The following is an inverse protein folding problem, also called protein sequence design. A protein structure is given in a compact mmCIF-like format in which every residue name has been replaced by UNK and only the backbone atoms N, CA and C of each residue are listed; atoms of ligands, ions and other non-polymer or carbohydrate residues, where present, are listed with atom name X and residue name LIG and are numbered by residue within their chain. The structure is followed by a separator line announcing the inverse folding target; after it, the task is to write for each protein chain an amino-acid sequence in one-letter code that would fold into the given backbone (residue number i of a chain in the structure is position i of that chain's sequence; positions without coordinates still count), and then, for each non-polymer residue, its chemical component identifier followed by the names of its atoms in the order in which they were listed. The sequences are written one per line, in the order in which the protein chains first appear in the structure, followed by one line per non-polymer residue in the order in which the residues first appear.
data_IF_633001658606
#
_entry.id   IF_633001658606
#
_cell.length_a   1.000
_cell.length_b   1.000
_cell.length_c   1.000
_cell.angle_alpha   90.00
_cell.angle_beta   90.00
_cell.angle_gamma   90.00
#
_symmetry.space_group_name_H-M   'P 1'
#
loop_
_entity.id
_entity.type
_entity.pdbx_description
1 polymer ?
#
# COMPACT_ATOMS: atom_id res chain seq x y z
N UNK A 1 -33.03 -1.31 -18.99
CA UNK A 1 -34.17 -2.42 -18.64
C UNK A 1 -34.04 -2.43 -16.66
N UNK A 2 -33.12 -2.90 -16.12
CA UNK A 2 -32.94 -3.39 -14.94
C UNK A 2 -33.16 -2.32 -13.78
N UNK A 3 -32.74 -0.96 -14.61
CA UNK A 3 -32.94 0.10 -13.60
C UNK A 3 -34.55 0.52 -13.54
N UNK A 4 -34.99 0.28 -14.87
CA UNK A 4 -36.54 0.81 -15.08
C UNK A 4 -37.36 -0.43 -13.72
N UNK A 5 -36.74 -1.34 -13.77
CA UNK A 5 -37.39 -2.73 -12.59
C UNK A 5 -36.91 -2.37 -11.53
N UNK A 6 -35.82 -1.46 -10.73
CA UNK A 6 -35.16 -1.48 -10.00
C UNK A 6 -36.38 -0.09 -9.19
N UNK A 7 -36.80 0.61 -10.48
CA UNK A 7 -37.28 1.99 -9.50
C UNK A 7 -38.75 1.87 -9.23
N UNK A 8 -39.20 0.53 -9.92
CA UNK A 8 -40.64 -0.20 -9.57
C UNK A 8 -40.65 -0.91 -8.07
N UNK A 9 -39.15 -2.14 -8.23
CA UNK A 9 -39.21 -2.97 -7.33
C UNK A 9 -38.98 -2.54 -6.19
N UNK A 10 -37.81 -1.44 -6.14
CA UNK A 10 -37.11 -0.82 -5.51
C UNK A 10 -36.29 -2.07 -4.09
N UNK A 11 -35.59 -2.75 -5.28
CA UNK A 11 -34.51 -4.44 -4.50
C UNK A 11 -33.96 -4.14 -5.65
N UNK A 12 -32.36 -4.45 -5.30
CA UNK A 12 -31.65 -4.16 -6.92
C UNK A 12 -31.17 -5.99 -7.33
N UNK A 13 -31.22 -6.64 -6.32
CA UNK A 13 -31.00 -8.15 -6.94
C UNK A 13 -32.46 -8.74 -7.06
N UNK A 14 -33.74 -8.23 -6.68
CA UNK A 14 -34.78 -8.69 -7.44
C UNK A 14 -35.05 -8.30 -8.67
N UNK A 15 -34.50 -6.74 -8.99
CA UNK A 15 -34.66 -6.45 -10.57
C UNK A 15 -33.45 -6.86 -11.49
N UNK A 16 -32.22 -7.05 -10.60
CA UNK A 16 -31.15 -7.91 -11.98
C UNK A 16 -32.23 -9.35 -12.20
N UNK A 17 -32.67 -10.21 -11.38
CA UNK A 17 -32.97 -11.60 -11.21
C UNK A 17 -34.00 -11.46 -12.19
N UNK A 18 -34.76 -10.62 -11.97
CA UNK A 18 -36.16 -9.95 -12.98
C UNK A 18 -35.62 -10.44 -14.19
N UNK A 19 -34.69 -9.01 -14.48
CA UNK A 19 -34.06 -8.71 -15.99
C UNK A 19 -33.80 -10.08 -16.45
N UNK A 20 -32.86 -11.00 -15.39
CA UNK A 20 -32.64 -12.52 -16.49
C UNK A 20 -32.98 -13.47 -16.60
N UNK A 21 -34.30 -13.30 -15.84
CA UNK A 21 -35.16 -14.54 -15.96
C UNK A 21 -36.32 -14.23 -17.04
N UNK A 22 -36.48 -12.85 -17.70
CA UNK A 22 -37.05 -12.33 -18.69
C UNK A 22 -36.08 -13.01 -19.86
N UNK A 23 -35.38 -13.72 -19.91
CA UNK A 23 -34.52 -13.77 -21.57
C UNK A 23 -34.13 -15.32 -20.94
N UNK A 24 -34.07 -15.85 -19.88
CA UNK A 24 -33.46 -17.36 -19.69
C UNK A 24 -34.66 -18.54 -19.47
N UNK A 25 -35.47 -17.85 -20.04
CA UNK A 25 -36.83 -18.95 -20.31
C UNK A 25 -36.99 -20.08 -19.12
N UNK A 26 -37.85 -21.18 -19.32
CA UNK A 26 -38.18 -21.79 -18.66
C UNK A 26 -36.79 -22.54 -17.43
N UNK A 27 -35.74 -22.56 -17.47
CA UNK A 27 -34.98 -22.69 -16.38
C UNK A 27 -34.45 -21.75 -15.61
N UNK A 28 -35.21 -20.38 -15.63
CA UNK A 28 -35.00 -19.01 -15.15
C UNK A 28 -35.91 -19.79 -13.73
N UNK A 29 -36.35 -20.98 -13.56
CA UNK A 29 -36.84 -21.06 -12.32
C UNK A 29 -36.17 -21.52 -11.24
N UNK A 30 -35.16 -21.94 -11.55
CA UNK A 30 -33.98 -22.80 -10.35
C UNK A 30 -32.98 -21.19 -10.43
N UNK A 31 -33.23 -20.07 -10.45
CA UNK A 31 -32.71 -18.97 -10.36
C UNK A 31 -32.64 -18.57 -9.08
N UNK A 32 -31.79 -18.77 -8.24
CA UNK A 32 -31.73 -17.98 -6.73
C UNK A 32 -33.01 -18.69 -5.63
N UNK A 33 -33.31 -19.89 -6.13
CA UNK A 33 -34.28 -20.63 -5.71
C UNK A 33 -33.34 -21.04 -4.04
N UNK A 34 -34.27 -20.84 -3.23
CA UNK A 34 -33.94 -21.04 -1.65
C UNK A 34 -32.40 -20.01 -1.27
N UNK A 35 -32.03 -19.47 -1.94
CA UNK A 35 -31.27 -18.17 -1.53
C UNK A 35 -31.30 -17.17 -1.18
N UNK A 36 -30.63 -16.21 -0.51
CA UNK A 36 -30.92 -15.29 0.16
C UNK A 36 -30.24 -13.66 -0.87
N UNK A 37 -30.31 -13.02 -1.45
CA UNK A 37 -29.47 -11.81 -1.62
C UNK A 37 -28.33 -12.06 -1.58
N UNK A 38 -27.82 -11.83 -0.11
CA UNK A 38 -26.52 -11.88 0.14
C UNK A 38 -25.56 -12.80 -0.37
N UNK A 39 -25.83 -14.55 -0.30
CA UNK A 39 -25.21 -15.31 -0.92
C UNK A 39 -25.18 -15.36 -2.20
N UNK A 40 -25.46 -14.16 -3.15
CA UNK A 40 -25.42 -13.48 -4.34
C UNK A 40 -24.45 -12.43 -3.84
N UNK A 41 -24.31 -11.18 -3.52
CA UNK A 41 -23.68 -10.29 -3.40
C UNK A 41 -22.60 -10.39 -2.55
N UNK A 42 -22.05 -11.47 -1.42
CA UNK A 42 -21.05 -11.50 -0.64
C UNK A 42 -19.98 -11.99 -1.43
N UNK A 43 -20.94 -13.48 -2.23
CA UNK A 43 -19.70 -14.14 -3.26
C UNK A 43 -19.51 -13.54 -4.37
N UNK A 44 -19.85 -12.86 -4.52
CA UNK A 44 -19.96 -12.02 -6.22
C UNK A 44 -18.50 -10.85 -5.74
N UNK A 45 -19.23 -10.32 -4.53
CA UNK A 45 -17.97 -9.56 -3.99
C UNK A 45 -16.62 -9.53 -3.98
N UNK A 46 -16.68 -10.99 -3.22
CA UNK A 46 -15.31 -11.93 -2.28
C UNK A 46 -14.57 -11.84 -4.10
N UNK A 47 -15.11 -12.35 -5.23
CA UNK A 47 -14.38 -12.66 -6.36
C UNK A 47 -13.71 -11.34 -6.87
N UNK A 48 -14.43 -10.37 -6.85
CA UNK A 48 -14.09 -9.02 -7.19
C UNK A 48 -12.89 -8.61 -6.32
N UNK A 49 -12.98 -8.92 -5.21
CA UNK A 49 -11.99 -8.09 -4.46
C UNK A 49 -10.27 -9.56 -4.46
N UNK A 50 -11.15 -10.56 -4.82
CA UNK A 50 -9.89 -11.66 -5.20
C UNK A 50 -8.93 -11.64 -6.74
N UNK A 51 -10.04 -11.27 -7.56
CA UNK A 51 -9.02 -10.62 -8.75
C UNK A 51 -8.67 -9.09 -8.73
N UNK A 52 -9.34 -8.27 -7.98
CA UNK A 52 -8.12 -6.98 -7.82
C UNK A 52 -7.23 -7.56 -7.18
N UNK A 53 -6.98 -8.08 -6.01
CA UNK A 53 -5.77 -8.72 -5.16
C UNK A 53 -4.78 -8.88 -6.45
N UNK A 54 -5.19 -10.14 -7.09
CA UNK A 54 -4.30 -10.56 -8.10
C UNK A 54 -3.78 -9.50 -9.16
N UNK A 55 -4.96 -8.45 -9.03
CA UNK A 55 -3.50 -7.59 -9.77
C UNK A 55 -2.89 -6.80 -9.57
N UNK A 56 -3.04 -5.98 -8.16
CA UNK A 56 -2.48 -5.38 -7.23
C UNK A 56 -1.54 -6.12 -6.64
N UNK A 57 -1.26 -7.12 -6.76
CA UNK A 57 -0.16 -8.51 -6.68
C UNK A 57 1.16 -8.25 -7.61
N UNK A 58 0.79 -8.18 -9.06
CA UNK A 58 1.51 -8.23 -10.26
C UNK A 58 2.15 -6.28 -9.98
N UNK A 59 1.15 -5.85 -9.65
CA UNK A 59 2.15 -4.32 -9.36
C UNK A 59 2.95 -4.14 -8.28
N UNK A 60 2.65 -4.56 -7.39
CA UNK A 60 3.81 -5.40 -6.36
C UNK A 60 5.21 -5.77 -6.90
N UNK A 61 4.60 -7.16 -7.74
CA UNK A 61 6.13 -7.54 -8.15
C UNK A 61 6.98 -6.69 -9.15
N UNK A 62 6.30 -5.84 -10.01
CA UNK A 62 7.15 -4.65 -10.45
C UNK A 62 7.39 -3.43 -9.76
N UNK A 63 7.19 -3.39 -8.78
CA UNK A 63 7.79 -2.58 -7.68
C UNK A 63 8.88 -3.30 -7.15
N UNK A 64 8.80 -4.21 -7.13
CA UNK A 64 10.13 -5.18 -6.45
C UNK A 64 10.91 -5.49 -7.24
N UNK A 65 10.64 -6.00 -8.76
CA UNK A 65 11.28 -5.53 -9.68
C UNK A 65 12.53 -4.26 -9.65
N UNK A 66 11.71 -2.85 -9.81
CA UNK A 66 12.38 -2.17 -10.20
C UNK A 66 13.15 -1.82 -8.69
N UNK A 67 12.88 -1.81 -7.57
CA UNK A 67 14.06 -1.66 -6.39
C UNK A 67 14.62 -1.95 -6.39
N UNK A 68 14.71 -3.87 -6.69
CA UNK A 68 16.25 -4.61 -6.68
C UNK A 68 16.99 -4.08 -7.74
N UNK A 69 16.17 -3.68 -9.44
CA UNK A 69 16.76 -3.58 -9.90
C UNK A 69 17.62 -1.94 -9.81
N UNK A 70 17.27 -0.77 -8.69
CA UNK A 70 17.61 0.32 -8.13
C UNK A 70 19.19 0.05 -7.40
N UNK A 71 18.59 -0.84 -6.63
CA UNK A 71 19.25 -1.30 -5.42
C UNK A 71 20.94 -2.03 -5.47
N UNK A 72 20.97 -2.71 -6.44
CA UNK A 72 22.01 -3.37 -7.54
C UNK A 72 22.58 -2.54 -8.19
N UNK A 73 21.89 -1.49 -8.74
CA UNK A 73 22.82 -0.51 -9.79
C UNK A 73 23.51 0.51 -8.83
N UNK A 74 23.01 1.08 -7.20
CA UNK A 74 23.39 2.28 -7.07
C UNK A 74 24.27 1.59 -5.41
N UNK A 75 24.58 0.01 -5.00
CA UNK A 75 24.59 -0.41 -4.14
C UNK A 75 26.34 0.00 -3.72
N UNK A 76 26.98 0.35 -4.43
CA UNK A 76 28.06 1.29 -4.27
C UNK A 76 28.42 2.82 -3.88
N UNK A 77 26.74 3.17 -4.44
CA UNK A 77 27.06 4.90 -4.14
C UNK A 77 26.77 5.38 -2.58
N UNK A 78 27.09 6.35 -2.26
CA UNK A 78 27.53 6.43 -0.98
C UNK A 78 26.54 7.62 -0.69
N UNK A 79 25.57 8.16 0.33
CA UNK A 79 25.39 9.11 0.62
C UNK A 79 25.25 9.28 1.98
N UNK A 80 24.78 10.35 2.52
CA UNK A 80 24.51 10.54 3.98
C UNK A 80 22.86 9.98 4.17
N UNK A 81 22.94 9.01 5.39
CA UNK A 81 21.99 8.34 6.22
C UNK A 81 21.81 9.72 7.13
N UNK A 82 20.34 9.59 7.35
CA UNK A 82 19.12 10.91 8.08
C UNK A 82 18.97 10.39 9.00
N UNK A 83 19.08 10.91 10.37
CA UNK A 83 17.98 10.65 11.78
C UNK A 83 17.88 11.98 11.80
N UNK A 84 16.00 11.98 12.33
CA UNK A 84 15.66 13.02 12.85
C UNK A 84 15.62 14.49 11.80
N UNK A 85 16.36 14.36 10.40
CA UNK A 85 16.31 15.21 9.78
C UNK A 85 17.85 15.56 9.86
N UNK A 86 18.46 15.18 10.07
CA UNK A 86 20.35 15.42 10.49
C UNK A 86 21.24 14.40 10.03
N UNK A 87 22.17 15.13 9.57
CA UNK A 87 23.13 13.73 9.58
C UNK A 87 23.54 13.09 10.34
N UNK A 88 23.90 11.59 10.29
CA UNK A 88 23.92 10.59 11.33
C UNK A 88 25.47 10.08 10.61
N UNK A 89 25.15 8.84 9.33
CA UNK A 89 25.97 7.68 9.58
C UNK A 89 25.73 7.67 7.95
N UNK A 90 27.51 7.48 7.21
CA UNK A 90 27.23 7.05 5.65
C UNK A 90 26.22 5.67 5.60
N UNK A 91 25.96 6.04 4.67
CA UNK A 91 24.47 4.86 4.11
C UNK A 91 25.03 4.61 2.53
N UNK A 92 25.13 3.62 1.66
CA UNK A 92 24.54 3.33 0.14
C UNK A 92 23.16 3.89 -0.39
N UNK A 93 22.88 4.86 -1.64
CA UNK A 93 21.74 4.66 -2.07
C UNK A 93 21.26 3.20 -2.43
N UNK A 94 21.91 2.55 -2.42
CA UNK A 94 21.68 0.86 -2.84
C UNK A 94 20.96 0.02 -1.83
N UNK A 95 21.30 0.18 -0.41
CA UNK A 95 20.83 -0.36 0.80
C UNK A 95 19.39 0.63 1.16
N UNK A 96 19.42 1.98 1.01
CA UNK A 96 18.17 2.78 1.04
C UNK A 96 17.16 2.18 0.18
N UNK A 97 17.34 1.98 -1.21
CA UNK A 97 16.59 0.95 -1.82
C UNK A 97 15.73 -0.12 -1.96
N UNK A 98 16.83 -1.08 -1.27
CA UNK A 98 16.89 -2.08 -0.24
C UNK A 98 15.68 -1.96 0.79
N UNK A 99 15.84 -1.39 1.52
CA UNK A 99 14.60 -0.72 2.66
C UNK A 99 13.38 -0.79 2.20
N UNK A 100 12.99 -0.23 1.20
CA UNK A 100 11.77 -0.25 0.46
C UNK A 100 11.84 -1.68 0.04
N UNK A 101 12.45 -2.05 -0.27
CA UNK A 101 12.31 -3.51 -1.10
C UNK A 101 11.83 -4.75 -0.09
N UNK A 102 12.53 -4.55 0.42
CA UNK A 102 12.25 -5.62 2.07
C UNK A 102 10.83 -5.17 2.94
N UNK A 103 10.04 -4.29 2.26
CA UNK A 103 8.82 -3.50 3.02
C UNK A 103 7.97 -4.02 2.18
N UNK A 104 7.96 -3.82 0.66
CA UNK A 104 7.13 -4.54 -0.67
C UNK A 104 7.27 -5.82 -0.37
N UNK A 105 8.15 -6.67 -0.19
CA UNK A 105 8.14 -7.96 0.04
C UNK A 105 7.15 -8.47 1.29
N UNK A 106 7.37 -7.96 2.53
CA UNK A 106 6.34 -8.12 3.50
C UNK A 106 5.11 -7.63 2.51
N UNK A 107 4.33 -6.82 1.82
CA UNK A 107 3.63 -6.33 1.85
C UNK A 107 2.30 -7.17 0.61
N UNK A 108 3.36 -7.33 -0.09
CA UNK A 108 3.45 -8.83 -1.22
C UNK A 108 2.87 -10.05 -0.27
N UNK A 109 3.75 -10.48 1.01
CA UNK A 109 2.93 -11.61 1.66
C UNK A 109 1.83 -11.37 2.52
N UNK A 110 1.47 -9.81 2.68
CA UNK A 110 0.40 -9.80 3.61
C UNK A 110 -1.05 -9.87 2.58
N UNK A 111 -0.41 -9.52 1.54
CA UNK A 111 -1.60 -9.09 0.34
C UNK A 111 -2.06 -10.82 0.11
N UNK A 112 -0.92 -11.50 -0.42
CA UNK A 112 -1.32 -13.09 -0.52
C UNK A 112 -2.20 -13.41 0.83
N UNK A 113 -2.07 -13.53 1.73
CA UNK A 113 -2.56 -13.59 3.19
C UNK A 113 -3.80 -13.32 3.21
N UNK A 114 -4.28 -12.12 2.43
CA UNK A 114 -5.49 -11.15 2.55
C UNK A 114 -6.29 -11.50 1.20
N UNK A 115 -5.71 -12.01 0.17
CA UNK A 115 -6.38 -12.86 -0.98
C UNK A 115 -6.83 -14.22 -0.81
N UNK A 116 -6.40 -14.92 0.32
CA UNK A 116 -6.46 -16.77 0.96
C UNK A 116 -7.40 -16.16 1.47
N UNK A 117 -7.55 -15.06 2.58
CA UNK A 117 -8.68 -15.07 3.98
C UNK A 117 -10.00 -15.05 2.79
N UNK A 118 -9.97 -13.67 2.25
CA UNK A 118 -11.27 -13.41 1.78
C UNK A 118 -11.95 -14.23 0.33
N UNK A 119 -11.15 -15.50 0.09
CA UNK A 119 -11.55 -16.20 -0.91
C UNK A 119 -12.44 -17.34 -0.29
N UNK A 120 -13.74 -16.89 -0.29
CA UNK A 120 -14.79 -17.40 0.50
C UNK A 120 -16.13 -17.24 -0.43
N UNK A 121 -16.58 -18.34 -0.44
CA UNK A 121 -18.21 -18.35 -0.75
C UNK A 121 -19.46 -18.92 0.43
N UNK A 122 -20.58 -17.79 0.51
CA UNK A 122 -21.23 -18.26 1.49
C UNK A 122 -22.80 -18.63 0.26
N UNK A 123 -23.37 -20.10 0.46
CA UNK A 123 -24.84 -19.95 -0.16
C UNK A 123 -25.39 -21.16 0.66
N UNK A 124 -26.26 -20.38 2.07
CA UNK A 124 -26.75 -20.87 3.18
C UNK A 124 -27.80 -20.54 3.74
N UNK A 125 -28.41 -19.49 2.42
CA UNK A 125 -29.87 -18.95 3.08
C UNK A 125 -29.77 -17.64 3.61
N UNK A 126 -31.35 -17.87 4.47
CA UNK A 126 -31.41 -16.30 4.93
C UNK A 126 -31.02 -15.79 5.89
N UNK A 127 -30.33 -17.01 6.66
CA UNK A 127 -29.90 -16.68 7.87
C UNK A 127 -28.52 -18.20 8.38
N UNK A 128 -28.19 -18.26 7.21
CA UNK A 128 -26.28 -19.43 7.41
C UNK A 128 -27.13 -20.80 7.49
N UNK A 129 -28.59 -21.29 8.14
CA UNK A 129 -28.77 -22.45 8.18
C UNK A 129 -29.13 -23.32 7.23
N UNK A 130 -29.25 -23.36 5.84
CA UNK A 130 -30.07 -24.24 4.75
C UNK A 130 -30.69 -24.37 4.63
N UNK A 131 -32.03 -23.96 5.73
CA UNK A 131 -33.36 -24.26 5.43
C UNK A 131 -34.08 -24.49 4.36
N UNK A 132 -33.74 -24.10 3.04
CA UNK A 132 -33.85 -23.96 1.81
C UNK A 132 -33.48 -24.18 0.41
N UNK A 133 -31.69 -24.52 1.02
CA UNK A 133 -30.79 -24.62 0.25
C UNK A 133 -30.01 -25.84 0.30
N UNK A 134 -29.32 -27.00 -0.19
CA UNK A 134 -28.47 -27.97 -0.15
C UNK A 134 -27.18 -27.80 0.11
N UNK A 135 -26.76 -27.51 0.83
CA UNK A 135 -25.11 -27.22 1.07
C UNK A 135 -24.15 -28.17 -0.35
N UNK A 136 -24.71 -29.35 -1.33
CA UNK A 136 -23.99 -29.54 -1.94
C UNK A 136 -23.80 -28.20 -3.43
N UNK A 137 -24.75 -27.25 -3.29
CA UNK A 137 -25.31 -26.19 -4.30
C UNK A 137 -23.91 -24.99 -3.70
N UNK A 138 -23.99 -25.10 -2.40
CA UNK A 138 -22.66 -23.73 -2.13
C UNK A 138 -21.49 -24.81 -2.46
N UNK A 139 -21.00 -25.97 -1.89
CA UNK A 139 -19.68 -26.54 -2.23
C UNK A 139 -19.36 -26.68 -4.32
N UNK A 140 -20.72 -27.01 -4.47
CA UNK A 140 -20.53 -26.70 -6.27
C UNK A 140 -20.34 -25.42 -6.42
N UNK A 141 -20.71 -24.12 -6.34
CA UNK A 141 -20.75 -23.15 -6.47
C UNK A 141 -18.98 -22.44 -6.15
N UNK A 142 -18.37 -22.55 -4.62
CA UNK A 142 -17.23 -22.58 -4.19
C UNK A 142 -16.00 -23.18 -4.91
N UNK A 143 -16.46 -24.57 -5.81
CA UNK A 143 -15.44 -25.42 -6.63
C UNK A 143 -15.41 -24.80 -7.61
N UNK A 144 -16.52 -24.49 -8.48
CA UNK A 144 -16.64 -23.91 -9.94
C UNK A 144 -15.74 -22.13 -9.91
N UNK A 145 -16.10 -21.72 -8.30
CA UNK A 145 -15.33 -20.10 -8.71
C UNK A 145 -14.27 -19.78 -8.50
N UNK A 146 -13.78 -21.52 -8.00
CA UNK A 146 -12.24 -21.49 -6.74
C UNK A 146 -12.02 -20.63 -5.56
N UNK A 147 -12.93 -20.69 -4.88
CA UNK A 147 -13.50 -20.40 -3.72
C UNK A 147 -13.43 -20.97 -2.74
N UNK A 148 -13.01 -20.21 -1.26
CA UNK A 148 -13.54 -21.91 -0.30
C UNK A 148 -15.15 -21.70 -0.26
N UNK A 149 -15.50 -22.96 0.95
CA UNK A 149 -16.95 -22.76 1.44
C UNK A 149 -16.07 -21.90 3.01
N UNK A 150 -17.10 -21.30 3.08
CA UNK A 150 -17.13 -19.91 4.63
C UNK A 150 -17.54 -21.53 5.54
N UNK A 151 -16.79 -21.55 6.56
CA UNK A 151 -17.25 -22.40 7.61
C UNK A 151 -18.77 -22.15 8.21
N UNK A 152 -19.04 -21.02 8.45
CA UNK A 152 -20.18 -20.51 10.02
C UNK A 152 -20.26 -19.30 9.26
N UNK A 153 -21.40 -19.51 7.86
CA UNK A 153 -21.84 -17.90 8.07
C UNK A 153 -23.51 -17.50 8.85
N UNK A 154 -23.65 -16.28 8.80
CA UNK A 154 -24.79 -16.13 9.42
C UNK A 154 -25.77 -15.74 8.14
N UNK A 155 -26.57 -14.38 7.62
CA UNK A 155 -26.77 -14.36 6.57
C UNK A 155 -25.97 -13.65 5.40
N UNK A 156 -24.62 -13.39 5.73
CA UNK A 156 -23.49 -12.81 5.09
C UNK A 156 -22.36 -13.72 5.68
N UNK A 157 -20.85 -13.42 4.61
CA UNK A 157 -19.73 -13.81 5.36
C UNK A 157 -19.35 -12.80 6.27
N UNK A 158 -18.53 -13.19 7.33
CA UNK A 158 -18.21 -12.16 8.54
C UNK A 158 -17.29 -11.10 8.02
N UNK A 159 -17.65 -10.06 7.94
CA UNK A 159 -16.71 -8.80 7.56
C UNK A 159 -15.50 -8.93 8.48
N UNK A 160 -14.94 -9.31 9.24
CA UNK A 160 -13.76 -9.08 9.83
C UNK A 160 -12.85 -9.71 8.83
N UNK A 161 -13.04 -10.57 7.37
CA UNK A 161 -12.49 -11.32 6.24
C UNK A 161 -12.00 -9.94 5.17
N UNK A 162 -13.15 -8.79 5.28
CA UNK A 162 -13.19 -7.77 4.31
C UNK A 162 -12.63 -6.91 5.41
N UNK A 163 -12.64 -6.40 6.62
CA UNK A 163 -11.53 -5.40 7.30
C UNK A 163 -10.16 -5.69 7.62
N UNK A 164 -9.74 -7.11 7.26
CA UNK A 164 -8.33 -7.69 6.87
C UNK A 164 -8.07 -7.11 5.69
N UNK A 165 -8.66 -7.43 4.73
CA UNK A 165 -8.50 -7.01 3.28
C UNK A 165 -8.41 -5.61 3.12
N UNK A 166 -9.04 -4.45 3.48
CA UNK A 166 -8.86 -2.98 3.31
C UNK A 166 -7.85 -2.65 4.20
N UNK A 167 -7.48 -3.16 5.76
CA UNK A 167 -6.39 -3.37 6.42
C UNK A 167 -5.17 -2.81 5.71
N UNK A 168 -5.17 -4.50 4.57
CA UNK A 168 -4.21 -4.48 3.79
C UNK A 168 -3.42 -3.51 2.89
N UNK A 169 -4.37 -3.11 2.03
CA UNK A 169 -4.28 -2.29 1.20
C UNK A 169 -4.00 -0.81 1.82
N UNK A 170 -4.75 -0.79 3.40
CA UNK A 170 -4.20 0.45 3.78
C UNK A 170 -2.92 0.87 4.42
N UNK A 171 -2.20 -0.49 4.13
CA UNK A 171 -0.67 -0.73 4.82
C UNK A 171 0.23 -0.63 3.53
N UNK A 172 -0.53 -1.17 2.73
CA UNK A 172 0.27 -0.83 0.94
C UNK A 172 0.45 0.59 0.67
N UNK A 173 -0.82 0.92 0.98
CA UNK A 173 -0.78 2.53 0.58
C UNK A 173 0.29 3.50 1.70
N UNK A 174 0.48 2.91 2.68
CA UNK A 174 1.52 3.97 3.61
C UNK A 174 2.34 3.51 3.49
N UNK A 175 3.44 2.08 2.75
CA UNK A 175 4.14 2.15 2.38
C UNK A 175 4.72 3.11 0.83
N UNK A 176 3.47 3.30 0.11
CA UNK A 176 3.68 3.89 -1.02
C UNK A 176 4.58 5.41 -0.50
N UNK A 177 3.15 5.69 0.47
CA UNK A 177 3.43 7.12 1.17
C UNK A 177 5.04 7.56 1.78
N UNK A 178 5.15 6.55 2.37
CA UNK A 178 6.64 6.32 2.92
C UNK A 178 7.61 6.77 1.80
N UNK A 179 7.82 6.00 0.60
CA UNK A 179 8.76 6.59 -0.39
C UNK A 179 8.57 7.50 -1.01
N UNK A 180 7.25 7.88 -1.22
CA UNK A 180 6.93 9.54 -1.71
C UNK A 180 7.36 10.52 -1.61
N UNK A 181 7.49 10.47 0.34
CA UNK A 181 8.08 11.63 1.12
C UNK A 181 9.21 11.25 1.53
N UNK A 182 9.89 10.16 0.90
CA UNK A 182 11.75 10.56 1.15
C UNK A 182 11.75 11.31 -0.42
N UNK A 183 11.40 11.05 -1.29
CA UNK A 183 11.60 11.74 -2.89
C UNK A 183 11.56 12.64 -2.38
N UNK A 184 10.41 13.14 -2.31
CA UNK A 184 10.03 14.29 -1.71
C UNK A 184 11.08 15.49 -0.97
N UNK A 185 11.92 14.53 0.48
CA UNK A 185 13.24 15.28 1.03
C UNK A 185 14.38 15.08 0.35
N UNK A 186 14.60 13.95 -0.56
CA UNK A 186 15.61 14.11 -1.37
C UNK A 186 15.92 15.04 -1.83
N UNK A 187 14.71 15.33 -2.76
CA UNK A 187 14.61 16.38 -4.22
C UNK A 187 14.66 18.30 -3.42
N UNK A 188 14.41 17.93 -2.12
CA UNK A 188 14.40 19.50 -1.61
C UNK A 188 15.71 20.08 -2.30
N UNK A 189 16.17 21.73 -2.57
CA UNK A 189 16.83 22.12 -3.14
C UNK A 189 18.36 22.41 -2.08
N UNK A 190 18.02 21.88 -0.91
CA UNK A 190 19.27 22.42 -0.33
C UNK A 190 19.88 20.69 -0.42
N UNK A 191 19.44 19.53 -0.85
CA UNK A 191 19.41 18.45 -0.72
C UNK A 191 19.77 18.10 -2.08
N UNK A 192 18.95 17.82 -2.86
CA UNK A 192 18.75 17.53 -4.26
C UNK A 192 19.76 16.57 -4.86
N UNK A 193 19.43 15.36 -4.33
CA UNK A 193 20.10 14.03 -4.11
C UNK A 193 19.31 13.39 -5.31
N UNK A 194 18.25 13.59 -5.62
CA UNK A 194 17.59 12.67 -6.64
C UNK A 194 16.04 13.72 -7.35
N UNK A 195 16.00 13.50 -8.33
CA UNK A 195 14.83 14.33 -8.67
C UNK A 195 13.83 14.00 -9.59
N UNK A 196 12.51 13.63 -9.98
CA UNK A 196 11.87 13.05 -10.68
C UNK A 196 11.89 13.62 -11.96
N UNK A 197 11.95 12.06 -12.75
CA UNK A 197 11.74 12.83 -14.43
C UNK A 197 11.13 13.68 -14.81
N UNK A 198 11.52 15.13 -15.64
CA UNK A 198 10.86 15.80 -15.87
C UNK A 198 11.21 15.69 -17.39
N UNK A 199 9.99 15.65 -18.43
CA UNK A 199 10.01 15.71 -19.76
C UNK A 199 10.62 16.84 -20.63
N UNK A 200 11.25 17.43 -21.53
CA UNK A 200 11.43 18.17 -22.06
C UNK A 200 10.02 19.12 -22.22
N UNK A 201 8.78 18.33 -23.02
CA UNK A 201 7.69 19.46 -22.92
C UNK A 201 7.21 20.18 -21.37
N UNK A 202 7.25 18.88 -20.23
CA UNK A 202 6.95 19.67 -18.91
C UNK A 202 7.26 20.98 -18.69
N UNK A 203 6.03 20.88 -17.86
CA UNK A 203 6.47 22.40 -17.31
C UNK A 203 5.78 22.21 -15.51
N UNK A 204 6.81 22.53 -14.78
CA UNK A 204 7.32 22.33 -13.18
C UNK A 204 6.11 23.32 -12.64
N UNK A 205 6.09 24.18 -12.73
CA UNK A 205 5.12 25.53 -12.39
C UNK A 205 4.90 26.65 -13.46
N UNK A 206 3.42 27.07 -13.04
CA UNK A 206 2.96 28.40 -13.91
C UNK A 206 3.63 29.52 -13.78
N UNK A 207 4.19 30.10 -12.44
CA UNK A 207 4.85 30.82 -12.36
C UNK A 207 6.61 31.29 -12.63
N UNK A 208 7.17 29.43 -12.18
CA UNK A 208 8.49 30.16 -12.80
C UNK A 208 8.77 28.68 -13.54
N UNK A 209 9.89 28.93 -14.89
CA UNK A 209 9.86 28.06 -15.28
C UNK A 209 10.61 27.02 -15.28
N UNK A 210 11.79 27.64 -14.19
CA UNK A 210 12.59 26.26 -13.55
C UNK A 210 12.27 25.56 -12.67
N UNK A 211 11.26 25.90 -11.67
CA UNK A 211 10.90 25.06 -10.50
C UNK A 211 10.07 23.72 -11.27
N UNK A 212 10.98 22.44 -10.98
CA UNK A 212 10.46 21.33 -11.23
C UNK A 212 9.91 20.94 -9.44
N UNK A 213 8.88 20.90 -9.19
CA UNK A 213 8.18 20.11 -8.59
C UNK A 213 7.61 18.88 -8.19
N UNK A 214 8.04 18.03 -6.81
CA UNK A 214 7.75 16.32 -7.06
C UNK A 214 5.97 15.96 -7.35
N UNK A 215 5.86 16.43 -8.13
CA UNK A 215 4.14 16.25 -8.22
C UNK A 215 3.65 14.69 -7.94
N UNK A 216 4.57 13.86 -8.95
CA UNK A 216 3.68 12.49 -8.88
C UNK A 216 3.99 12.06 -7.55
N UNK A 217 5.02 12.34 -6.50
CA UNK A 217 5.34 11.81 -5.41
C UNK A 217 3.96 12.60 -3.81
N UNK A 218 3.27 13.53 -4.83
CA UNK A 218 2.73 14.65 -3.79
C UNK A 218 1.01 13.93 -4.26
N UNK A 219 1.02 13.45 -5.44
CA UNK A 219 0.03 12.85 -5.57
C UNK A 219 0.40 11.65 -5.51
N UNK A 220 0.83 11.06 -5.21
CA UNK A 220 1.12 9.39 -4.50
C UNK A 220 0.43 9.55 -2.83
N UNK A 221 1.24 10.49 -2.07
CA UNK A 221 1.13 10.90 -0.79
C UNK A 221 -0.45 11.18 -0.71
N UNK A 222 -1.25 11.81 -1.69
CA UNK A 222 -2.91 12.28 -1.56
C UNK A 222 -3.39 10.53 -1.87
N UNK A 223 -3.23 9.91 -2.73
CA UNK A 223 -3.97 8.62 -2.72
C UNK A 223 -3.83 7.83 -1.77
N UNK A 224 -2.17 8.14 -1.14
CA UNK A 224 -2.65 6.92 0.00
C UNK A 224 -3.17 7.24 1.14
N UNK A 225 -3.80 8.72 1.34
CA UNK A 225 -4.40 9.19 2.42
C UNK A 225 -5.99 8.45 1.93
N UNK A 226 -6.63 8.79 0.96
CA UNK A 226 -7.73 8.40 0.27
C UNK A 226 -7.66 6.52 0.58
N UNK A 227 -6.85 5.82 0.06
CA UNK A 227 -7.06 4.12 -0.13
C UNK A 227 -7.17 3.61 1.47
N UNK A 228 -6.27 4.65 2.65
CA UNK A 228 -6.39 4.51 4.28
C UNK A 228 -7.63 4.54 4.55
N UNK A 229 -8.23 5.76 4.03
CA UNK A 229 -9.67 5.98 4.44
C UNK A 229 -10.68 4.92 4.66
N UNK A 230 -10.67 3.88 3.55
CA UNK A 230 -11.62 2.32 3.60
C UNK A 230 -11.40 1.66 4.72
N UNK A 231 -10.27 1.54 5.71
CA UNK A 231 -9.74 0.39 6.51
C UNK A 231 -10.75 1.26 7.53
N UNK A 232 -10.94 2.51 8.25
CA UNK A 232 -12.05 2.82 9.17
C UNK A 232 -13.33 2.11 8.81
N UNK A 233 -14.01 2.41 7.82
CA UNK A 233 -15.15 1.65 7.50
C UNK A 233 -15.33 0.49 7.40
N UNK A 234 -14.61 0.18 6.81
CA UNK A 234 -14.41 -1.87 7.00
C UNK A 234 -14.32 -2.49 8.38
N UNK A 235 -13.12 -1.80 8.90
CA UNK A 235 -13.63 -2.01 10.42
C UNK A 235 -15.02 -1.93 11.31
N UNK A 236 -15.83 -0.79 10.93
CA UNK A 236 -16.82 -0.81 11.37
C UNK A 236 -17.94 -1.56 10.85
N UNK A 237 -17.89 -2.29 9.73
CA UNK A 237 -18.38 -2.82 8.99
C UNK A 237 -18.70 -4.38 10.10
N UNK A 238 -17.69 -4.51 10.44
CA UNK A 238 -17.33 -6.17 11.41
C UNK A 238 -18.62 -5.82 12.66
N UNK A 239 -19.19 -5.06 13.09
CA UNK A 239 -20.13 -4.52 14.26
C UNK A 239 -21.34 -4.78 12.83
N UNK A 240 -22.14 -5.78 12.95
CA UNK A 240 -23.42 -5.91 12.36
C UNK A 240 -24.42 -6.64 13.22
N UNK A 241 -26.04 -5.94 13.49
CA UNK A 241 -27.02 -6.38 14.02
C UNK A 241 -27.16 -8.16 13.83
N UNK A 242 -27.65 -8.80 14.55
CA UNK A 242 -27.82 -10.22 14.73
C UNK A 242 -27.06 -11.19 13.42
N UNK A 243 -28.09 -11.66 12.44
CA UNK A 243 -27.60 -12.67 11.40
C UNK A 243 -27.25 -11.61 10.60
N UNK A 244 -27.40 -10.03 10.54
CA UNK A 244 -27.09 -8.89 9.44
C UNK A 244 -28.21 -7.57 9.69
N UNK A 245 -27.54 -6.61 9.17
CA UNK A 245 -28.34 -5.43 8.98
C UNK A 245 -27.50 -5.02 7.85
N UNK A 246 -28.26 -4.10 7.40
CA UNK A 246 -28.07 -3.37 5.73
C UNK A 246 -26.71 -2.07 5.90
N UNK A 247 -26.21 -1.79 7.00
CA UNK A 247 -25.46 -0.68 7.09
C UNK A 247 -23.79 -0.82 6.09
N UNK A 248 -23.74 -2.07 6.05
CA UNK A 248 -22.29 -2.22 5.33
C UNK A 248 -22.15 -2.08 3.58
N UNK A 249 -23.50 -2.60 3.41
CA UNK A 249 -23.87 -1.83 1.73
C UNK A 249 -23.69 -0.74 1.52
N UNK A 250 -23.79 -0.18 1.70
CA UNK A 250 -23.74 1.49 1.29
C UNK A 250 -21.68 2.00 1.79
N UNK A 251 -21.70 1.51 2.44
CA UNK A 251 -20.07 1.18 2.77
C UNK A 251 -18.96 0.69 1.31
N UNK A 252 -19.92 -0.86 1.49
CA UNK A 252 -18.96 -1.69 0.40
C UNK A 252 -18.99 -1.20 -1.15
N UNK A 253 -20.30 -1.11 -1.64
CA UNK A 253 -20.04 -0.10 -2.72
C UNK A 253 -19.08 0.88 -3.07
N UNK A 254 -18.66 1.85 -1.78
CA UNK A 254 -17.85 3.17 -2.18
C UNK A 254 -16.55 2.31 -2.12
N UNK A 255 -16.22 1.65 -0.54
CA UNK A 255 -14.41 1.75 -0.88
C UNK A 255 -13.87 0.61 -1.18
N UNK A 256 -14.73 -0.99 -2.06
CA UNK A 256 -14.29 -1.57 -2.58
C UNK A 256 -13.91 -1.35 -3.75
N UNK A 257 -14.29 -0.72 -4.53
CA UNK A 257 -13.89 0.06 -6.11
C UNK A 257 -12.81 0.96 -5.76
N UNK A 258 -13.19 2.08 -4.95
CA UNK A 258 -12.34 3.24 -4.86
C UNK A 258 -11.34 2.67 -4.08
N UNK A 259 -10.81 2.47 -3.01
CA UNK A 259 -9.61 1.49 -2.80
C UNK A 259 -8.79 1.22 -3.47
N UNK A 260 -9.48 -0.37 -4.23
CA UNK A 260 -8.63 -1.12 -5.30
C UNK A 260 -8.01 -0.71 -6.15
N UNK A 261 -9.00 0.25 -7.12
CA UNK A 261 -8.92 1.11 -8.16
C UNK A 261 -7.85 2.34 -8.02
N UNK A 262 -7.75 3.28 -6.49
CA UNK A 262 -6.53 3.87 -6.03
C UNK A 262 -5.48 3.16 -6.30
N UNK A 263 -5.63 2.08 -5.16
CA UNK A 263 -4.09 1.55 -5.13
C UNK A 263 -3.41 0.83 -6.13
N UNK A 264 -3.83 0.41 -7.23
CA UNK A 264 -3.54 -0.22 -8.80
C UNK A 264 -3.33 1.24 -9.02
N UNK A 265 -3.49 2.04 -9.36
CA UNK A 265 -3.02 3.34 -10.04
C UNK A 265 -1.99 3.89 -9.34
N UNK A 266 -2.00 3.65 -7.80
CA UNK A 266 -0.63 4.53 -7.05
C UNK A 266 0.41 3.71 -7.38
N UNK A 267 0.05 2.57 -7.12
CA UNK A 267 1.34 1.07 -7.67
C UNK A 267 1.95 1.16 -9.03
N UNK A 268 1.01 1.34 -9.73
CA UNK A 268 2.04 1.67 -11.27
C UNK A 268 2.22 2.72 -11.58
N UNK A 269 2.17 3.81 -10.91
CA UNK A 269 2.39 5.17 -10.93
C UNK A 269 4.21 5.72 -9.91
N UNK A 270 3.96 4.53 -8.92
CA UNK A 270 5.60 4.03 -8.06
C UNK A 270 6.38 3.52 -8.77
N UNK A 271 5.64 2.51 -9.45
CA UNK A 271 6.99 1.53 -10.06
C UNK A 271 7.48 2.31 -11.67
N UNK A 272 6.60 3.51 -12.01
CA UNK A 272 7.05 3.88 -13.34
C UNK A 272 8.31 5.02 -12.30
N UNK A 273 7.95 5.53 -10.97
CA UNK A 273 8.75 6.91 -10.36
C UNK A 273 9.99 6.63 -10.18
N UNK A 274 9.99 5.02 -9.21
CA UNK A 274 11.45 4.64 -9.11
C UNK A 274 12.17 4.32 -9.94
N UNK A 275 11.63 3.61 -11.34
CA UNK A 275 12.34 3.54 -12.69
C UNK A 275 13.04 4.65 -13.24
N UNK A 276 12.23 5.97 -13.48
CA UNK A 276 12.60 7.13 -14.02
C UNK A 276 12.83 8.05 -13.31
N UNK A 277 13.67 7.53 -12.07
CA UNK A 277 14.43 8.69 -11.29
C UNK A 277 15.87 8.81 -11.61
N UNK A 278 16.06 10.09 -11.54
CA UNK A 278 17.25 10.94 -11.73
C UNK A 278 18.16 11.04 -10.20
N UNK A 279 19.23 10.49 -10.54
CA UNK A 279 19.87 10.13 -9.25
C UNK A 279 20.61 10.65 -9.29
N UNK A 280 22.02 11.66 -8.45
CA UNK A 280 22.70 12.15 -8.42
C UNK A 280 23.95 12.09 -7.36
N UNK A 281 24.61 10.94 -8.05
CA UNK A 281 25.50 10.26 -6.99
C UNK A 281 26.85 11.74 -6.53
N UNK A 282 27.11 12.37 -7.34
CA UNK A 282 27.98 13.20 -6.99
C UNK A 282 27.94 14.59 -6.10
N UNK A 283 26.23 14.63 -6.46
CA UNK A 283 25.49 15.47 -5.13
C UNK A 283 25.55 14.95 -3.65
N UNK A 284 25.20 13.33 -3.80
CA UNK A 284 24.94 12.73 -2.47
C UNK A 284 26.60 12.76 -1.90
N UNK A 285 27.70 12.63 -2.80
CA UNK A 285 29.20 13.08 -2.35
C UNK A 285 29.48 14.03 -1.22
N UNK A 286 28.83 15.18 -2.31
CA UNK A 286 28.55 16.14 -1.80
C UNK A 286 28.49 17.07 -0.49
N UNK A 287 27.31 15.89 -0.24
CA UNK A 287 26.22 16.11 0.78
C UNK A 287 26.89 15.53 2.36
N UNK A 288 27.33 14.70 1.70
CA UNK A 288 28.34 13.44 2.90
C UNK A 288 29.30 14.23 3.79
N UNK A 289 29.90 15.26 2.31
CA UNK A 289 31.42 15.89 3.17
C UNK A 289 30.98 17.38 3.75
N UNK A 290 29.44 17.64 3.73
CA UNK A 290 28.94 19.06 4.15
C UNK A 290 29.40 19.39 6.20
N UNK A 291 30.09 18.28 6.48
CA UNK A 291 29.91 18.42 8.18
C UNK A 291 31.59 17.52 8.42
N UNK A 292 32.40 18.05 7.12
CA UNK A 292 33.94 18.43 7.52
C UNK A 292 34.11 16.65 7.89
N UNK A 293 33.53 15.53 7.96
CA UNK A 293 33.78 14.36 8.53
C UNK A 293 33.29 14.22 10.42
N UNK A 294 32.83 14.85 10.61
CA UNK A 294 32.14 14.96 11.97
C UNK A 294 31.04 13.46 12.18
N UNK A 295 30.34 13.11 11.04
CA UNK A 295 30.13 11.43 11.13
C UNK A 295 30.76 10.42 11.18
N UNK A 296 32.05 10.42 11.75
CA UNK A 296 33.48 9.57 12.47
C UNK A 296 33.23 9.97 13.72
N UNK A 297 32.80 10.66 14.37
CA UNK A 297 33.17 11.07 16.16
C UNK A 297 32.67 9.99 16.59
N UNK A 298 31.52 8.99 15.77
CA UNK A 298 31.54 7.72 17.15
C UNK A 298 32.51 6.60 16.76
N UNK A 299 32.92 6.53 15.95
CA UNK A 299 34.22 5.46 15.32
C UNK A 299 35.27 6.42 16.56
N UNK A 300 35.59 7.45 16.54
CA UNK A 300 36.62 8.24 16.75
C UNK A 300 36.59 7.75 18.64
N UNK A 301 35.10 7.74 19.49
CA UNK A 301 35.02 7.38 20.56
C UNK A 301 35.09 6.20 21.09
N UNK A 302 34.89 5.26 20.23
CA UNK A 302 34.75 3.97 20.08
C UNK A 302 36.04 3.48 20.17
N UNK A 303 37.49 3.76 19.55
CA UNK A 303 38.69 3.90 19.51
C UNK A 303 39.26 4.40 20.62
N UNK A 304 38.66 5.20 21.15
CA UNK A 304 39.58 6.41 22.01
C UNK A 304 38.84 5.03 23.77
N UNK A 305 37.71 4.10 23.38
CA UNK A 305 37.41 3.23 24.50
C UNK A 305 38.18 1.72 24.54
N UNK A 306 38.79 1.68 23.18
CA UNK A 306 39.57 0.11 22.89
C UNK A 306 41.01 0.96 23.27
N UNK A 307 41.74 1.90 23.56
CA UNK A 307 42.58 1.89 24.01
C UNK A 307 42.75 2.52 25.42
N UNK A 308 41.43 2.44 26.03
CA UNK A 308 41.58 2.71 27.36
C UNK A 308 41.03 3.94 28.19
N UNK A 309 40.79 4.32 27.42
CA UNK A 309 39.78 5.65 28.10
C UNK A 309 38.33 5.39 28.63
N UNK A 310 37.61 5.85 29.39
CA UNK A 310 36.49 5.66 29.97
C UNK A 310 35.44 5.78 29.00
N UNK A 311 34.22 5.99 28.92
CA UNK A 311 33.17 6.05 27.89
C UNK A 311 32.87 8.00 27.84
N UNK A 312 33.41 8.06 29.27
CA UNK A 312 32.90 9.83 29.80
C UNK A 312 33.68 10.18 28.69
N UNK A 313 35.19 10.12 29.43
CA UNK A 313 36.23 10.94 29.07
C UNK A 313 36.49 10.93 27.92
N UNK A 314 36.07 9.91 26.87
CA UNK A 314 36.31 9.62 25.69
C UNK A 314 35.13 10.58 24.86
N UNK A 315 34.13 10.79 25.23
CA UNK A 315 32.70 11.27 24.75
C UNK A 315 33.21 13.16 25.18
N UNK A 316 33.88 12.96 26.38
CA UNK A 316 33.96 14.85 26.49
C UNK A 316 34.71 15.13 25.22
N UNK A 317 35.66 14.27 24.62
CA UNK A 317 36.92 14.69 24.24
C UNK A 317 36.59 14.87 22.63
N UNK A 318 35.47 13.48 22.09
CA UNK A 318 34.66 13.60 21.24
C UNK A 318 34.36 14.77 20.75
N UNK A 319 33.46 14.72 21.77
CA UNK A 319 31.99 16.05 21.60
C UNK A 319 33.03 18.06 21.48
N UNK A 320 34.20 17.32 22.00
CA UNK A 320 34.45 19.20 22.50
C UNK A 320 35.13 19.62 21.17
N UNK A 321 35.73 18.35 20.37
CA UNK A 321 36.24 18.55 19.42
C UNK A 321 35.29 18.66 17.91
N UNK A 322 34.12 17.47 17.86
CA UNK A 322 33.51 18.17 16.89
C UNK A 322 32.70 19.53 17.29
N UNK A 323 32.48 19.49 18.11
CA UNK A 323 31.23 20.87 18.29
C UNK A 323 32.20 22.19 17.65
N UNK A 324 34.05 22.04 18.24
CA UNK A 324 34.85 23.54 17.21
C UNK A 324 34.88 23.13 15.71
N UNK A 325 34.87 21.40 15.60
CA UNK A 325 35.09 21.79 14.12
C UNK A 325 33.84 21.99 13.15
N UNK A 326 32.89 21.56 13.96
CA UNK A 326 31.20 22.47 13.46
C UNK A 326 31.76 24.43 13.75
N UNK A 327 32.07 24.30 15.05
CA UNK A 327 31.72 26.49 14.62
C UNK A 327 32.43 27.10 13.71
N UNK A 328 33.77 26.10 13.69
CA UNK A 328 34.75 26.86 12.85
C UNK A 328 34.90 26.20 11.33
N UNK A 329 34.07 25.73 10.82
CA UNK A 329 34.12 24.71 9.70
C UNK A 329 35.18 24.09 9.28
N UNK A 330 35.77 23.55 10.54
CA UNK A 330 37.11 23.19 9.75
C UNK A 330 37.24 21.44 10.06
N UNK A 331 37.58 20.57 9.56
CA UNK A 331 38.25 19.51 8.97
C UNK A 331 38.08 18.64 10.59
N UNK A 332 37.55 17.67 10.85
CA UNK A 332 37.32 16.82 11.68
C UNK A 332 38.40 15.57 11.86
N UNK A 333 38.82 16.00 10.80
CA UNK A 333 40.55 14.87 10.80
C UNK A 333 41.88 15.52 11.58
N UNK A 334 41.71 16.84 11.59
CA UNK A 334 42.99 17.47 12.22
C UNK A 334 42.61 17.53 14.05
#
# INVERSE_FOLDING_TARGET
RQMCIRDRVKHDVIAFLTSVTEKAGIKARYLHQGMTSSDVLDTSFNIQLVQSGKIILKDIDQILKVLKKQAKKYKFTPCMGRSHGIHAEPITFGLKMLTFYQEFLRNKKRLENSIKEISTCAISGAVGTFANVDPKVERYVAKKLKLNVEPISTQIIPRDRHAQYFSTLGIIASSIERFATEIRHLQRTEVLEVEEFFGKKQKGSSAMPHKKNPILSENLTGLARLIRSSTIPALENVSLWHERDISHSAVERNIGPDATIALDFALVRLSNLIKNLNIYPKKMQNNLNLTNGIFFSQRVLLELTNVGFTREEAYRIVQKNALNAWKENTSFYN
#
